data_IF_512744792791
#
_entry.id   IF_512744792791
#
_cell.length_a   1.000
_cell.length_b   1.000
_cell.length_c   1.000
_cell.angle_alpha   90.00
_cell.angle_beta   90.00
_cell.angle_gamma   90.00
#
_symmetry.space_group_name_H-M   'P 1'
#
loop_
_entity.id
_entity.type
_entity.pdbx_description
1 polymer ?
#
# COMPACT_ATOMS: atom_id res chain seq x y z
N UNK A 1 -14.94 55.05 27.73
CA UNK A 1 -15.46 53.76 26.90
C UNK A 1 -14.95 53.13 25.98
N UNK A 2 -13.72 52.22 25.84
CA UNK A 2 -13.51 51.58 24.41
C UNK A 2 -13.91 50.43 24.10
N UNK A 3 -14.25 50.27 23.25
CA UNK A 3 -15.08 49.40 22.32
C UNK A 3 -14.03 48.27 21.90
N UNK A 4 -14.15 46.98 22.29
CA UNK A 4 -12.92 45.91 22.18
C UNK A 4 -13.49 45.42 20.63
N UNK A 5 -12.85 45.16 19.71
CA UNK A 5 -12.53 44.78 18.26
C UNK A 5 -12.82 43.16 18.38
N UNK A 6 -13.83 42.73 18.17
CA UNK A 6 -13.99 41.20 18.69
C UNK A 6 -13.42 40.07 17.42
N UNK A 7 -11.85 39.68 17.35
CA UNK A 7 -11.37 38.79 16.26
C UNK A 7 -12.18 37.85 15.41
N UNK A 8 -13.00 38.33 14.35
CA UNK A 8 -13.29 37.07 13.47
C UNK A 8 -12.68 35.82 13.83
N UNK A 9 -13.71 34.44 14.29
CA UNK A 9 -13.66 33.16 14.05
C UNK A 9 -12.70 32.63 12.61
N UNK A 10 -11.14 32.37 12.74
CA UNK A 10 -11.11 32.11 11.28
C UNK A 10 -11.12 30.83 10.62
N UNK A 11 -12.54 30.73 9.74
CA UNK A 11 -12.49 29.46 9.58
C UNK A 11 -11.53 28.51 8.77
N UNK A 12 -11.14 27.33 9.48
CA UNK A 12 -10.31 26.34 8.53
C UNK A 12 -10.31 26.22 7.00
N UNK A 13 -11.54 26.27 6.76
CA UNK A 13 -11.94 26.06 5.03
C UNK A 13 -11.40 27.42 4.47
N UNK A 14 -11.00 28.19 4.96
CA UNK A 14 -10.24 29.71 4.20
C UNK A 14 -8.70 29.50 3.80
N UNK A 15 -8.51 28.82 4.89
CA UNK A 15 -7.05 28.47 5.14
C UNK A 15 -6.52 27.61 3.83
N UNK A 16 -7.48 26.16 3.80
CA UNK A 16 -7.01 25.10 3.00
C UNK A 16 -7.52 26.01 1.57
N UNK A 17 -8.49 25.98 1.23
CA UNK A 17 -8.85 26.61 0.15
C UNK A 17 -7.64 27.86 -0.72
N UNK A 18 -7.00 28.87 0.43
CA UNK A 18 -6.06 29.55 0.19
C UNK A 18 -4.42 28.77 -0.07
N UNK A 19 -4.30 27.43 0.44
CA UNK A 19 -3.45 26.68 -0.15
C UNK A 19 -2.98 25.83 -0.95
N UNK A 20 -4.54 25.73 -1.25
CA UNK A 20 -4.68 24.58 -2.82
C UNK A 20 -4.54 25.96 -4.04
N UNK A 21 -5.23 27.10 -3.70
CA UNK A 21 -5.56 27.83 -4.84
C UNK A 21 -4.13 28.57 -5.02
N UNK A 22 -3.25 29.10 -4.29
CA UNK A 22 -2.30 29.62 -4.72
C UNK A 22 -0.85 28.91 -5.24
N UNK A 23 -1.14 28.05 -5.48
CA UNK A 23 0.00 27.35 -5.91
C UNK A 23 1.05 27.57 -7.50
N UNK A 24 -0.12 27.98 -8.14
CA UNK A 24 -0.06 28.37 -9.35
C UNK A 24 0.96 29.38 -9.94
N UNK A 25 0.94 30.31 -9.30
CA UNK A 25 1.32 31.72 -9.91
C UNK A 25 2.98 31.95 -9.11
N UNK A 26 3.71 31.14 -9.52
CA UNK A 26 4.88 31.23 -9.50
C UNK A 26 5.11 31.82 -11.11
N UNK A 27 5.91 33.43 -11.41
CA UNK A 27 6.13 33.60 -12.79
C UNK A 27 7.43 32.97 -13.26
N UNK A 28 7.21 32.27 -14.06
CA UNK A 28 8.89 31.56 -15.15
C UNK A 28 9.20 33.20 -15.24
N UNK A 29 10.49 32.98 -14.77
CA UNK A 29 11.89 33.84 -15.55
C UNK A 29 12.22 33.72 -16.55
N UNK A 30 11.78 34.14 -17.47
CA UNK A 30 12.29 33.95 -18.71
C UNK A 30 14.09 34.27 -18.86
N UNK A 31 14.68 33.33 -19.55
CA UNK A 31 16.12 32.83 -19.92
C UNK A 31 15.92 32.78 -21.53
N UNK A 32 17.08 33.28 -22.18
CA UNK A 32 17.03 33.91 -24.12
C UNK A 32 16.92 31.94 -24.20
N UNK A 33 16.19 31.67 -25.25
CA UNK A 33 16.28 30.94 -26.63
C UNK A 33 17.55 31.30 -27.28
N UNK A 34 18.59 29.63 -27.45
CA UNK A 34 19.08 29.70 -28.40
C UNK A 34 18.36 28.39 -29.08
N UNK A 35 18.19 28.73 -31.17
CA UNK A 35 17.67 27.98 -31.80
C UNK A 35 19.17 26.81 -32.26
N UNK A 36 18.60 25.86 -32.41
CA UNK A 36 19.19 24.68 -32.88
C UNK A 36 17.84 23.72 -33.71
N UNK A 37 17.61 23.56 -34.85
CA UNK A 37 17.28 22.30 -35.55
C UNK A 37 16.98 21.13 -35.69
N UNK A 38 17.08 20.33 -35.05
CA UNK A 38 17.41 19.20 -34.87
C UNK A 38 16.16 17.80 -35.60
N UNK A 39 15.85 17.56 -36.79
CA UNK A 39 15.05 16.72 -36.96
C UNK A 39 14.80 15.10 -36.49
N UNK A 40 14.25 14.74 -35.60
CA UNK A 40 13.93 13.40 -35.51
C UNK A 40 12.19 12.69 -35.32
N UNK A 41 12.50 12.03 -36.47
CA UNK A 41 11.30 10.84 -36.71
C UNK A 41 11.75 9.53 -35.85
N UNK A 42 10.86 9.69 -35.15
CA UNK A 42 10.88 8.40 -34.05
C UNK A 42 9.70 8.03 -33.05
N UNK A 43 8.44 7.06 -33.81
CA UNK A 43 7.59 6.95 -32.60
C UNK A 43 8.11 5.97 -31.72
N UNK A 44 8.19 6.32 -30.53
CA UNK A 44 8.66 5.30 -29.53
C UNK A 44 7.22 4.92 -28.41
N UNK A 45 6.80 4.52 -28.20
CA UNK A 45 5.90 4.26 -27.25
C UNK A 45 6.40 3.98 -25.75
N UNK A 46 6.98 4.65 -24.98
CA UNK A 46 7.56 4.68 -23.98
C UNK A 46 6.07 3.94 -22.88
N UNK A 47 6.30 2.98 -22.75
CA UNK A 47 5.69 1.81 -21.54
C UNK A 47 5.82 2.76 -20.12
N UNK A 48 5.16 3.00 -19.73
CA UNK A 48 5.32 3.41 -18.54
C UNK A 48 5.99 2.37 -17.05
N UNK A 49 7.10 2.61 -17.09
CA UNK A 49 7.12 1.51 -15.90
C UNK A 49 7.03 1.28 -14.48
N UNK A 50 6.14 0.57 -14.32
CA UNK A 50 5.59 0.46 -13.18
C UNK A 50 6.81 -0.09 -11.70
N UNK A 51 7.91 0.43 -11.96
CA UNK A 51 9.10 -0.04 -11.22
C UNK A 51 9.19 1.27 -10.26
N UNK A 52 8.84 2.08 -9.85
CA UNK A 52 9.21 3.38 -9.02
C UNK A 52 8.19 3.37 -7.55
N UNK A 53 7.44 2.20 -7.22
CA UNK A 53 6.09 2.27 -6.36
C UNK A 53 6.80 1.56 -4.92
N UNK A 54 8.01 1.01 -4.98
CA UNK A 54 8.13 0.67 -3.44
C UNK A 54 10.06 0.63 -3.38
N UNK A 55 10.52 1.87 -3.24
CA UNK A 55 11.72 2.05 -2.91
C UNK A 55 12.15 1.08 -1.47
N UNK A 56 13.14 0.37 -1.76
CA UNK A 56 13.04 -0.33 -0.41
C UNK A 56 14.43 0.47 0.22
N UNK A 57 14.15 1.51 0.60
CA UNK A 57 14.72 1.94 1.60
C UNK A 57 14.85 1.55 3.11
N UNK A 58 15.72 1.05 3.11
CA UNK A 58 16.22 0.36 4.47
C UNK A 58 17.16 -0.46 4.36
N UNK A 59 18.33 0.02 4.09
CA UNK A 59 19.59 -1.15 4.39
C UNK A 59 20.06 -0.62 5.93
N UNK A 60 19.71 -1.57 6.69
CA UNK A 60 20.34 -1.97 7.84
C UNK A 60 21.66 -2.32 8.22
N UNK A 61 22.27 -1.16 7.79
CA UNK A 61 23.84 -1.65 7.69
C UNK A 61 23.87 -1.47 9.72
N UNK A 62 23.96 -3.09 10.11
CA UNK A 62 24.35 -2.78 11.40
C UNK A 62 24.72 -3.93 11.46
N UNK A 63 26.26 -4.54 11.70
CA UNK A 63 27.00 -5.40 12.34
C UNK A 63 28.28 -5.58 11.39
N UNK A 64 29.36 -4.58 11.87
CA UNK A 64 30.50 -5.12 12.41
C UNK A 64 30.78 -3.80 13.14
N UNK A 65 30.84 -3.57 14.46
CA UNK A 65 31.76 -2.67 15.16
C UNK A 65 31.29 -2.89 16.45
N UNK A 66 31.59 -4.45 17.76
CA UNK A 66 31.08 -4.22 18.89
C UNK A 66 31.88 -2.75 19.85
N UNK A 67 31.76 -1.25 19.26
CA UNK A 67 31.66 -0.56 20.39
C UNK A 67 30.34 -0.63 21.06
N UNK A 68 30.87 -0.32 22.38
CA UNK A 68 29.55 0.13 23.88
C UNK A 68 28.71 1.41 22.82
N UNK A 69 27.64 0.87 22.38
CA UNK A 69 27.25 1.63 21.75
C UNK A 69 26.20 3.05 22.95
N UNK A 70 27.02 4.06 23.04
CA UNK A 70 26.31 5.37 23.95
C UNK A 70 25.36 5.14 23.09
N UNK A 71 24.24 4.98 24.43
CA UNK A 71 22.49 5.28 23.94
C UNK A 71 22.16 6.57 23.36
N UNK A 72 22.06 6.42 21.56
CA UNK A 72 21.38 7.55 20.83
C UNK A 72 19.71 7.45 21.61
N UNK A 73 20.08 8.38 22.57
CA UNK A 73 18.12 8.87 22.49
C UNK A 73 17.57 9.09 20.82
N UNK A 74 16.72 9.00 20.70
CA UNK A 74 16.33 9.42 19.32
C UNK A 74 15.93 11.16 19.56
N UNK A 75 16.95 12.19 19.12
CA UNK A 75 16.84 13.26 19.06
C UNK A 75 14.99 13.44 18.91
N UNK A 76 14.53 13.83 19.66
CA UNK A 76 12.79 14.67 18.91
C UNK A 76 13.15 15.81 18.32
N UNK A 77 12.80 15.27 16.96
CA UNK A 77 12.67 16.56 16.07
C UNK A 77 11.75 17.73 16.84
N UNK A 78 11.58 18.67 16.98
CA UNK A 78 11.23 19.97 17.31
C UNK A 78 11.33 20.95 16.27
N UNK A 79 10.02 20.72 15.57
CA UNK A 79 9.55 21.90 14.72
C UNK A 79 8.34 22.43 14.64
N UNK A 80 7.71 23.57 14.11
CA UNK A 80 6.66 23.75 14.45
C UNK A 80 5.47 22.96 13.90
N UNK A 81 5.74 21.99 12.77
CA UNK A 81 4.89 21.21 12.06
C UNK A 81 4.98 20.21 13.12
N UNK A 82 5.94 19.67 13.77
CA UNK A 82 5.64 18.18 14.65
C UNK A 82 4.96 18.78 16.40
N UNK A 83 5.64 20.21 16.34
CA UNK A 83 4.59 20.78 17.85
C UNK A 83 2.89 21.06 17.30
N UNK A 84 2.58 21.74 16.39
CA UNK A 84 1.36 21.44 16.15
C UNK A 84 0.76 19.89 16.27
N UNK A 85 1.46 19.21 15.18
CA UNK A 85 0.85 17.66 15.21
C UNK A 85 0.57 17.09 16.41
N UNK A 86 1.79 17.11 17.72
CA UNK A 86 1.89 16.71 18.45
C UNK A 86 0.46 17.21 19.66
N UNK A 87 0.39 18.58 19.70
CA UNK A 87 -0.74 19.31 19.95
C UNK A 87 -2.13 18.98 19.82
N UNK A 88 -2.22 18.15 18.68
CA UNK A 88 -3.42 17.52 18.00
C UNK A 88 -4.48 17.01 19.71
N UNK A 89 -5.46 17.72 20.03
CA UNK A 89 -5.82 16.38 21.08
C UNK A 89 -7.10 16.18 20.12
N UNK A 90 -7.97 15.50 21.53
CA UNK A 90 -8.77 14.52 20.72
C UNK A 90 -10.15 15.66 20.73
N UNK A 91 -10.16 16.53 21.72
CA UNK A 91 -11.33 17.38 21.28
C UNK A 91 -11.45 18.02 20.12
N UNK A 92 -9.99 18.62 19.92
CA UNK A 92 -9.74 19.20 18.61
C UNK A 92 -10.33 18.30 17.14
N UNK A 93 -10.00 17.09 17.34
CA UNK A 93 -11.04 15.40 16.46
C UNK A 93 -11.81 15.65 16.56
N UNK A 94 -12.68 16.49 17.49
CA UNK A 94 -14.10 16.10 17.92
C UNK A 94 -14.82 17.40 16.32
N UNK A 95 -14.50 17.12 14.92
CA UNK A 95 -16.07 18.45 14.56
C UNK A 95 -17.08 18.41 15.42
N UNK A 96 -17.57 19.76 15.56
CA UNK A 96 -18.47 20.06 16.07
C UNK A 96 -19.59 19.43 14.84
N UNK A 97 -20.31 18.68 15.67
CA UNK A 97 -21.06 17.99 14.89
C UNK A 97 -22.52 19.01 14.80
N UNK A 98 -22.24 20.39 14.53
CA UNK A 98 -22.61 21.45 13.59
C UNK A 98 -24.25 20.82 12.96
N UNK A 99 -25.27 20.67 13.44
CA UNK A 99 -27.01 20.44 12.51
C UNK A 99 -26.63 20.00 11.22
N UNK A 100 -26.81 18.60 11.06
CA UNK A 100 -27.12 18.04 9.20
C UNK A 100 -27.17 19.61 8.45
N UNK A 101 -26.17 19.13 7.70
CA UNK A 101 -25.81 20.21 6.80
C UNK A 101 -27.26 20.49 6.19
N UNK A 102 -28.04 21.92 6.70
CA UNK A 102 -29.35 22.40 5.78
C UNK A 102 -29.21 22.09 3.97
N UNK A 103 -29.14 20.73 3.53
CA UNK A 103 -29.43 20.63 2.08
C UNK A 103 -30.56 21.93 1.65
N UNK A 104 -29.72 22.91 1.12
CA UNK A 104 -30.21 24.10 0.41
C UNK A 104 -31.03 23.18 -0.94
N UNK A 105 -32.44 23.67 -0.12
CA UNK A 105 -33.75 22.89 -1.05
C UNK A 105 -33.55 23.91 -2.50
N UNK A 106 -32.78 23.09 -3.16
CA UNK A 106 -33.01 23.59 -4.93
C UNK A 106 -34.44 23.04 -5.26
N UNK A 107 -35.46 24.28 -5.12
CA UNK A 107 -36.74 24.15 -5.97
C UNK A 107 -36.51 23.85 -7.42
N UNK A 108 -36.07 22.51 -7.56
CA UNK A 108 -36.59 21.78 -9.31
C UNK A 108 -36.46 20.52 -9.10
N UNK A 109 -37.50 19.97 -9.62
CA UNK A 109 -37.10 18.51 -9.76
C UNK A 109 -36.50 17.64 -10.69
N UNK A 110 -35.39 18.27 -10.64
CA UNK A 110 -34.05 18.06 -11.57
C UNK A 110 -33.26 17.16 -10.93
N UNK A 111 -33.02 15.60 -11.53
CA UNK A 111 -31.72 14.50 -11.41
C UNK A 111 -31.32 15.00 -10.47
N UNK A 112 -30.44 14.80 -9.21
CA UNK A 112 -29.02 15.20 -8.69
C UNK A 112 -28.03 14.82 -9.92
N UNK A 113 -26.73 16.15 -10.05
CA UNK A 113 -25.97 15.78 -10.91
C UNK A 113 -25.39 14.80 -10.70
N UNK A 114 -24.89 14.35 -12.31
CA UNK A 114 -24.33 13.28 -12.26
C UNK A 114 -22.99 12.84 -11.75
N UNK A 115 -22.87 12.41 -10.32
CA UNK A 115 -21.33 12.10 -10.17
C UNK A 115 -20.62 11.38 -10.95
N UNK A 116 -20.17 11.75 -12.08
CA UNK A 116 -19.09 10.74 -13.10
C UNK A 116 -18.09 9.76 -12.63
N UNK A 117 -17.77 8.63 -13.29
CA UNK A 117 -17.49 7.34 -13.38
C UNK A 117 -16.29 7.49 -12.11
N UNK A 118 -15.17 8.71 -12.61
CA UNK A 118 -13.93 8.49 -12.07
C UNK A 118 -14.07 9.18 -10.66
N UNK A 119 -15.20 10.58 -10.07
CA UNK A 119 -15.47 11.06 -9.13
C UNK A 119 -15.67 9.77 -8.16
N UNK A 120 -16.72 8.49 -8.88
CA UNK A 120 -17.35 7.84 -7.65
C UNK A 120 -16.20 6.73 -7.06
N UNK A 121 -15.26 6.38 -8.44
CA UNK A 121 -13.99 5.54 -8.13
C UNK A 121 -13.36 6.03 -6.92
N UNK A 122 -12.86 7.70 -7.02
CA UNK A 122 -11.78 8.21 -6.02
C UNK A 122 -12.85 8.26 -4.55
N UNK A 123 -14.15 8.25 -4.82
CA UNK A 123 -14.75 8.47 -3.15
C UNK A 123 -14.90 7.10 -2.83
N UNK A 124 -14.65 6.22 -3.55
CA UNK A 124 -14.50 4.73 -3.00
C UNK A 124 -13.59 4.63 -2.26
N UNK A 125 -11.95 5.11 -3.28
CA UNK A 125 -10.91 4.66 -2.52
C UNK A 125 -10.44 5.23 -1.10
N UNK A 126 -11.14 6.51 -1.13
CA UNK A 126 -11.15 7.53 0.12
C UNK A 126 -11.67 6.88 1.61
N UNK A 127 -12.99 6.31 1.09
CA UNK A 127 -13.16 5.40 2.17
C UNK A 127 -12.51 4.80 2.26
N UNK A 128 -11.93 3.21 1.41
CA UNK A 128 -11.39 2.68 1.61
C UNK A 128 -9.91 2.85 2.65
N UNK A 129 -9.03 3.86 2.42
CA UNK A 129 -7.95 4.47 2.80
C UNK A 129 -8.51 4.47 4.29
N UNK A 130 -9.83 5.45 4.53
CA UNK A 130 -10.07 5.73 6.19
C UNK A 130 -11.11 4.37 6.98
N UNK A 131 -11.12 3.41 5.95
CA UNK A 131 -11.24 1.96 6.73
C UNK A 131 -9.94 1.34 6.79
N UNK A 132 -8.67 1.03 6.03
CA UNK A 132 -7.68 0.92 7.25
C UNK A 132 -6.94 1.36 7.56
N UNK A 133 -7.18 2.97 7.63
CA UNK A 133 -6.56 3.79 8.86
C UNK A 133 -7.31 3.42 10.24
N UNK A 134 -8.75 3.01 10.13
CA UNK A 134 -9.59 3.01 11.56
C UNK A 134 -9.18 1.37 12.03
N UNK A 135 -8.85 0.66 10.81
CA UNK A 135 -8.54 -0.65 11.61
C UNK A 135 -7.02 -0.39 12.07
N UNK A 136 -6.06 0.04 11.60
CA UNK A 136 -5.19 0.01 12.39
C UNK A 136 -4.83 0.76 13.77
N UNK A 137 -6.06 2.26 13.36
CA UNK A 137 -6.26 3.11 15.14
C UNK A 137 -6.77 2.35 16.33
N UNK A 138 -7.51 1.01 15.19
CA UNK A 138 -8.30 0.00 16.83
C UNK A 138 -9.17 1.02 17.30
N UNK A 139 -9.66 0.62 18.42
CA UNK A 139 -10.77 0.89 19.18
C UNK A 139 -10.78 2.53 20.04
N UNK A 140 -9.81 2.51 19.95
CA UNK A 140 -9.28 4.29 20.08
C UNK A 140 -9.40 5.01 19.34
N UNK A 141 -10.14 4.93 18.16
CA UNK A 141 -11.26 5.83 17.71
C UNK A 141 -12.36 5.74 18.07
N UNK A 142 -13.14 5.15 19.09
CA UNK A 142 -14.33 5.29 19.64
C UNK A 142 -14.55 6.71 20.06
N UNK A 143 -15.56 7.27 19.68
CA UNK A 143 -16.24 8.74 19.53
C UNK A 143 -15.13 9.61 18.75
N UNK A 144 -14.71 9.13 17.98
CA UNK A 144 -14.01 10.24 17.01
C UNK A 144 -14.25 9.76 15.50
N UNK A 145 -13.92 10.72 14.73
CA UNK A 145 -14.44 10.99 13.84
C UNK A 145 -14.29 9.88 12.01
N UNK A 146 -13.10 9.51 13.04
CA UNK A 146 -11.95 8.24 12.39
C UNK A 146 -12.64 6.65 12.57
N UNK A 147 -13.90 6.73 13.84
CA UNK A 147 -14.81 5.72 13.72
C UNK A 147 -15.78 5.24 12.65
N UNK A 148 -15.66 6.77 11.90
CA UNK A 148 -16.36 5.92 10.49
C UNK A 148 -15.80 6.77 9.38
N UNK A 149 -15.53 5.88 8.65
CA UNK A 149 -14.71 6.08 7.14
C UNK A 149 -15.65 6.51 6.14
N UNK A 150 -17.16 6.69 6.24
CA UNK A 150 -17.88 7.06 5.70
C UNK A 150 -18.05 8.75 5.95
N UNK A 151 -17.94 8.95 6.88
CA UNK A 151 -17.86 10.19 7.18
C UNK A 151 -16.92 11.27 7.01
N UNK A 152 -15.51 10.29 7.40
CA UNK A 152 -14.36 10.78 6.48
C UNK A 152 -14.25 11.22 5.12
N UNK A 153 -14.52 9.91 4.86
CA UNK A 153 -14.69 10.32 2.54
C UNK A 153 -15.84 10.89 2.54
N UNK A 154 -16.74 11.53 3.15
CA UNK A 154 -17.99 12.40 3.05
C UNK A 154 -17.30 13.73 3.09
N UNK A 155 -16.50 14.33 4.57
CA UNK A 155 -15.70 15.53 4.63
C UNK A 155 -14.34 15.64 3.96
N UNK A 156 -13.72 14.43 3.69
CA UNK A 156 -12.54 14.52 2.53
C UNK A 156 -12.62 14.52 1.19
N UNK A 157 -13.81 14.48 0.63
CA UNK A 157 -14.37 14.69 -0.89
C UNK A 157 -15.19 16.02 -1.02
N UNK A 158 -15.62 16.00 0.13
CA UNK A 158 -17.10 17.51 -0.32
C UNK A 158 -18.15 17.05 -0.72
N UNK A 159 -18.33 15.61 -0.79
CA UNK A 159 -19.85 14.86 -0.98
C UNK A 159 -20.71 14.67 0.32
N UNK A 160 -21.97 14.18 -0.23
CA UNK A 160 -23.12 13.88 0.80
C UNK A 160 -22.98 12.54 1.26
N UNK A 161 -23.16 12.33 2.78
CA UNK A 161 -23.17 10.96 2.55
C UNK A 161 -23.82 9.55 2.12
N UNK A 162 -25.16 10.34 1.31
CA UNK A 162 -26.04 10.12 0.66
C UNK A 162 -24.69 8.84 -1.48
N UNK A 163 -24.18 10.03 -1.12
CA UNK A 163 -23.21 9.96 -2.32
C UNK A 163 -22.07 8.94 -2.06
N UNK A 164 -21.39 9.03 -0.97
CA UNK A 164 -20.87 7.81 -0.35
C UNK A 164 -21.01 6.44 -0.42
N UNK A 165 -22.51 6.65 0.35
CA UNK A 165 -23.17 5.14 -0.11
C UNK A 165 -24.10 4.80 -0.69
N UNK A 166 -24.27 5.60 -1.77
CA UNK A 166 -24.31 4.87 -3.23
C UNK A 166 -23.37 4.41 -3.99
N UNK A 167 -21.96 5.19 -3.84
CA UNK A 167 -20.92 4.57 -4.42
C UNK A 167 -20.46 3.22 -4.04
N UNK A 168 -20.90 3.06 -2.95
CA UNK A 168 -20.67 1.23 -2.48
C UNK A 168 -22.02 0.73 -3.30
N UNK A 169 -23.47 1.05 -3.34
CA UNK A 169 -24.33 0.38 -4.02
C UNK A 169 -24.37 -0.37 -5.19
N UNK A 170 -23.56 0.31 -6.25
CA UNK A 170 -23.48 0.21 -7.22
C UNK A 170 -22.23 -1.04 -7.88
N UNK A 171 -21.62 -1.58 -6.75
CA UNK A 171 -21.08 -2.76 -6.82
C UNK A 171 -21.49 -4.00 -6.14
N UNK A 172 -23.00 -3.98 -6.07
CA UNK A 172 -23.82 -5.71 -5.99
C UNK A 172 -23.47 -6.22 -7.08
N UNK A 173 -22.96 -5.80 -8.33
CA UNK A 173 -23.14 -6.77 -9.73
C UNK A 173 -21.55 -6.97 -10.09
N UNK A 174 -20.76 -6.46 -8.90
CA UNK A 174 -18.97 -6.31 -9.21
C UNK A 174 -18.70 -7.28 -7.60
N UNK A 175 -19.43 -7.85 -6.68
CA UNK A 175 -19.80 -8.61 -5.98
C UNK A 175 -19.48 -10.01 -5.84
N UNK A 176 -20.25 -10.33 -7.33
CA UNK A 176 -19.68 -11.84 -7.73
C UNK A 176 -18.66 -11.42 -8.26
N UNK A 177 -17.82 -10.61 -8.54
CA UNK A 177 -16.60 -11.05 -8.58
C UNK A 177 -16.29 -10.87 -7.06
N UNK A 178 -16.36 -12.15 -6.46
CA UNK A 178 -15.71 -11.96 -5.16
C UNK A 178 -14.65 -11.76 -4.94
N UNK A 179 -14.27 -10.17 -4.52
CA UNK A 179 -12.99 -10.16 -3.53
C UNK A 179 -12.35 -11.13 -3.59
N UNK A 180 -11.84 -12.31 -3.58
CA UNK A 180 -11.00 -12.86 -3.97
C UNK A 180 -9.70 -11.92 -4.42
N UNK A 181 -8.98 -11.60 -2.97
CA UNK A 181 -7.82 -10.74 -3.12
C UNK A 181 -7.42 -10.90 -4.22
N UNK A 182 -7.20 -10.12 -5.17
CA UNK A 182 -6.90 -10.09 -6.78
C UNK A 182 -5.45 -11.06 -6.84
N UNK A 183 -5.49 -12.36 -7.86
CA UNK A 183 -4.10 -12.75 -8.02
C UNK A 183 -2.89 -12.24 -8.06
N UNK A 184 -3.13 -10.94 -8.06
CA UNK A 184 -2.15 -10.10 -7.38
C UNK A 184 -0.67 -11.25 -6.51
N UNK A 185 -1.27 -12.35 -5.26
CA UNK A 185 -0.41 -13.16 -5.21
C UNK A 185 0.08 -14.03 -6.16
N UNK A 186 -0.38 -14.12 -7.21
CA UNK A 186 -0.13 -15.36 -8.24
C UNK A 186 0.79 -14.32 -9.29
N UNK A 187 0.20 -13.15 -9.42
CA UNK A 187 1.06 -11.84 -10.26
C UNK A 187 2.20 -11.35 -9.44
N UNK A 188 2.45 -11.50 -8.40
CA UNK A 188 3.68 -11.18 -7.74
C UNK A 188 4.55 -11.81 -7.60
N UNK A 189 4.37 -13.58 -7.48
CA UNK A 189 4.96 -14.93 -7.89
C UNK A 189 5.57 -15.31 -9.55
N UNK A 190 4.67 -14.73 -10.08
CA UNK A 190 5.09 -14.82 -11.76
C UNK A 190 6.26 -13.82 -12.28
N UNK A 191 5.82 -12.54 -11.75
CA UNK A 191 7.29 -11.53 -11.81
C UNK A 191 8.02 -11.45 -11.07
N UNK A 192 8.09 -11.93 -9.93
CA UNK A 192 8.98 -12.28 -9.23
C UNK A 192 10.06 -13.54 -9.59
N UNK A 193 9.64 -14.59 -10.16
CA UNK A 193 9.83 -15.29 -10.93
C UNK A 193 10.44 -15.48 -12.45
N UNK A 194 9.76 -14.74 -12.66
CA UNK A 194 10.57 -13.90 -14.02
C UNK A 194 11.28 -13.29 -14.04
N UNK A 195 11.44 -12.26 -12.52
CA UNK A 195 12.32 -11.14 -12.49
C UNK A 195 14.02 -11.63 -12.27
N UNK A 196 14.13 -12.93 -11.57
CA UNK A 196 14.86 -13.43 -10.93
C UNK A 196 15.32 -14.91 -10.87
N UNK A 197 14.23 -15.71 -10.85
CA UNK A 197 13.90 -17.23 -11.67
C UNK A 197 15.34 -17.72 -12.23
N UNK A 198 15.95 -16.77 -13.86
CA UNK A 198 16.76 -17.04 -14.23
C UNK A 198 18.34 -17.12 -13.89
N UNK A 199 18.60 -16.37 -12.80
CA UNK A 199 19.79 -15.51 -12.01
C UNK A 199 19.95 -16.81 -10.62
N UNK A 200 18.86 -16.69 -9.74
CA UNK A 200 18.95 -17.03 -8.63
C UNK A 200 18.09 -18.27 -8.53
N UNK A 201 17.01 -18.59 -9.34
CA UNK A 201 16.53 -19.82 -9.08
C UNK A 201 16.89 -21.02 -8.54
N UNK A 202 18.19 -21.29 -9.37
CA UNK A 202 18.60 -23.11 -8.80
C UNK A 202 19.75 -22.46 -7.67
N UNK A 203 20.27 -21.63 -7.82
CA UNK A 203 21.27 -20.95 -6.57
C UNK A 203 20.56 -20.82 -4.95
N UNK A 204 19.33 -20.35 -5.19
CA UNK A 204 18.45 -20.05 -4.34
C UNK A 204 18.13 -22.01 -3.57
N UNK A 205 17.22 -22.37 -4.55
CA UNK A 205 16.83 -23.53 -4.52
C UNK A 205 17.89 -24.98 -3.97
N UNK A 206 19.05 -24.92 -4.65
CA UNK A 206 20.20 -25.74 -4.16
C UNK A 206 20.83 -25.29 -2.70
N UNK A 207 20.56 -24.44 -2.35
CA UNK A 207 20.62 -23.57 -1.35
C UNK A 207 19.81 -24.08 0.19
N UNK A 208 18.67 -24.10 -0.17
CA UNK A 208 17.60 -24.11 0.67
C UNK A 208 17.57 -25.46 0.88
N UNK A 209 17.45 -26.33 -0.13
CA UNK A 209 17.52 -28.17 0.14
C UNK A 209 18.96 -28.16 0.99
N UNK A 210 19.74 -27.88 0.77
CA UNK A 210 21.28 -28.18 1.45
C UNK A 210 21.13 -28.22 2.80
N UNK A 211 20.56 -26.31 2.92
CA UNK A 211 20.19 -26.24 4.38
C UNK A 211 18.92 -27.19 5.23
N UNK A 212 17.98 -27.12 4.46
CA UNK A 212 17.03 -28.03 5.58
C UNK A 212 17.39 -29.71 5.61
N UNK A 213 18.35 -30.46 4.50
CA UNK A 213 19.52 -31.52 4.94
C UNK A 213 19.72 -31.50 5.75
N UNK A 214 20.51 -30.60 6.30
CA UNK A 214 21.43 -29.73 7.49
C UNK A 214 21.02 -29.80 8.85
N UNK A 215 20.16 -29.04 8.77
CA UNK A 215 19.25 -28.26 10.01
C UNK A 215 17.77 -28.81 10.28
N UNK A 216 17.05 -29.27 9.53
CA UNK A 216 15.60 -29.93 9.16
C UNK A 216 14.91 -28.41 8.83
N UNK A 217 14.85 -27.59 9.71
CA UNK A 217 14.15 -26.24 10.48
C UNK A 217 15.20 -25.02 10.07
N UNK A 218 14.45 -24.04 9.14
CA UNK A 218 15.14 -22.99 8.79
C UNK A 218 13.69 -22.01 8.63
N UNK A 219 13.84 -20.80 9.47
CA UNK A 219 13.63 -19.75 8.95
C UNK A 219 13.89 -19.07 8.06
N UNK A 220 12.54 -18.27 7.45
CA UNK A 220 12.95 -17.32 5.93
C UNK A 220 14.05 -15.87 6.30
N UNK A 221 13.84 -15.73 7.85
CA UNK A 221 15.21 -14.63 8.01
C UNK A 221 16.33 -14.97 8.33
N UNK A 222 16.53 -16.59 8.72
CA UNK A 222 17.74 -17.16 9.26
C UNK A 222 18.37 -17.15 7.29
N UNK A 223 18.02 -17.84 6.21
CA UNK A 223 17.87 -18.01 5.19
C UNK A 223 18.66 -16.60 4.35
N UNK A 224 17.80 -15.35 4.44
CA UNK A 224 17.88 -14.62 3.85
C UNK A 224 19.39 -13.49 4.58
N UNK A 225 19.81 -14.20 5.89
CA UNK A 225 21.04 -13.71 6.22
C UNK A 225 22.04 -14.64 5.65
N UNK A 226 21.97 -15.59 5.37
CA UNK A 226 22.69 -16.69 5.13
C UNK A 226 23.26 -16.08 3.84
N UNK A 227 22.29 -16.41 2.86
CA UNK A 227 21.92 -15.83 1.42
C UNK A 227 22.91 -14.63 1.38
N UNK A 228 22.71 -13.28 1.71
CA UNK A 228 23.54 -12.72 2.01
C UNK A 228 24.71 -12.22 2.64
N UNK A 229 25.14 -13.06 3.29
CA UNK A 229 26.18 -13.51 3.64
C UNK A 229 27.62 -13.72 3.04
N UNK A 230 27.04 -14.68 2.49
CA UNK A 230 27.34 -15.70 0.52
C UNK A 230 27.45 -15.06 -0.25
N UNK A 231 26.15 -14.20 -0.68
CA UNK A 231 26.58 -14.16 -1.79
C UNK A 231 26.19 -12.08 -1.57
N UNK A 232 27.19 -11.45 -1.40
CA UNK A 232 27.60 -9.93 -1.12
C UNK A 232 26.67 -9.27 -1.86
N UNK A 233 25.90 -9.45 -3.20
CA UNK A 233 24.92 -8.64 -3.72
C UNK A 233 23.40 -9.34 -4.11
N UNK A 234 22.94 -10.06 -3.16
CA UNK A 234 21.96 -10.93 -3.13
C UNK A 234 20.68 -9.57 -3.35
N UNK A 235 19.65 -9.63 -4.14
CA UNK A 235 19.24 -8.32 -4.77
C UNK A 235 18.07 -8.33 -3.85
N UNK A 236 17.51 -9.38 -3.29
CA UNK A 236 15.87 -9.22 -2.55
C UNK A 236 16.11 -8.96 -1.07
N UNK A 237 15.00 -8.60 -0.61
CA UNK A 237 15.16 -8.17 1.06
C UNK A 237 14.04 -9.71 1.35
N UNK A 238 14.05 -10.05 2.69
CA UNK A 238 13.30 -10.84 3.28
C UNK A 238 12.33 -11.16 2.47
N UNK A 239 11.27 -10.22 2.29
CA UNK A 239 9.70 -10.21 2.06
C UNK A 239 9.55 -10.31 0.39
N UNK A 240 10.55 -10.51 -0.43
CA UNK A 240 10.70 -10.92 -1.53
C UNK A 240 11.19 -12.14 -2.20
N UNK A 241 12.34 -12.51 -1.16
CA UNK A 241 12.68 -14.09 -0.58
C UNK A 241 11.27 -15.06 -0.37
N UNK A 242 10.55 -14.77 0.36
CA UNK A 242 9.57 -15.51 0.35
C UNK A 242 8.93 -15.46 -0.26
N UNK A 243 8.45 -14.62 -0.96
CA UNK A 243 7.59 -14.90 -2.75
C UNK A 243 7.98 -15.16 -3.44
N UNK A 244 9.40 -15.28 -3.24
CA UNK A 244 10.01 -15.94 -4.46
C UNK A 244 10.05 -17.69 -4.32
N UNK A 245 10.10 -17.87 -3.01
CA UNK A 245 10.53 -19.19 -2.43
C UNK A 245 9.14 -20.17 -2.49
N UNK A 246 8.40 -19.45 -2.28
CA UNK A 246 6.92 -20.08 -2.80
C UNK A 246 6.84 -19.76 -3.96
N UNK A 247 7.12 -19.48 -5.09
CA UNK A 247 7.01 -19.33 -6.66
C UNK A 247 8.03 -20.82 -6.87
N UNK A 248 8.78 -21.14 -5.89
CA UNK A 248 9.62 -22.54 -6.49
C UNK A 248 9.20 -23.07 -6.33
N UNK A 249 7.97 -23.20 -5.38
CA UNK A 249 7.43 -24.30 -4.50
C UNK A 249 7.68 -24.74 -3.24
N UNK A 250 8.76 -23.89 -2.31
CA UNK A 250 8.50 -24.45 -1.27
C UNK A 250 7.04 -23.76 -0.12
N UNK A 251 7.14 -24.83 0.63
CA UNK A 251 5.70 -25.06 1.48
C UNK A 251 6.29 -23.99 3.18
N UNK A 252 5.26 -23.84 3.71
CA UNK A 252 5.71 -22.93 5.03
C UNK A 252 4.70 -23.02 5.87
N UNK A 253 5.24 -23.26 7.25
CA UNK A 253 4.60 -23.07 8.66
C UNK A 253 4.64 -21.92 9.81
N UNK A 254 4.05 -21.53 9.97
CA UNK A 254 3.68 -20.55 10.99
C UNK A 254 3.65 -20.77 12.57
N UNK A 255 4.91 -20.49 13.47
CA UNK A 255 4.92 -20.81 14.11
C UNK A 255 5.32 -19.67 15.27
N UNK A 256 4.43 -19.38 16.57
CA UNK A 256 4.47 -18.27 17.22
C UNK A 256 4.29 -16.96 16.17
N UNK A 257 5.49 -16.49 15.88
CA UNK A 257 5.64 -15.32 14.83
C UNK A 257 7.04 -15.72 13.95
N UNK A 258 7.29 -16.55 13.37
CA UNK A 258 8.33 -17.52 12.67
C UNK A 258 7.73 -17.72 11.53
N UNK A 259 8.40 -17.67 10.67
CA UNK A 259 8.30 -18.36 9.20
C UNK A 259 8.99 -19.57 8.69
N UNK A 260 8.83 -20.58 9.00
CA UNK A 260 9.42 -21.82 8.97
C UNK A 260 9.21 -22.30 7.10
N UNK A 261 10.54 -22.93 7.24
CA UNK A 261 10.54 -23.32 5.38
C UNK A 261 10.61 -24.43 5.71
N UNK A 262 9.27 -25.44 4.60
CA UNK A 262 9.28 -26.90 4.84
C UNK A 262 9.86 -27.63 3.77
N UNK A 263 10.59 -28.99 3.99
CA UNK A 263 11.44 -29.55 2.49
C UNK A 263 9.77 -30.05 2.16
N UNK A 264 10.08 -29.89 0.81
CA UNK A 264 8.78 -30.62 -0.04
C UNK A 264 8.48 -31.82 0.49
N UNK A 265 7.46 -32.13 1.25
CA UNK A 265 7.24 -33.26 1.10
C UNK A 265 6.40 -34.08 -0.09
N UNK A 266 7.89 -35.02 -0.60
CA UNK A 266 7.37 -36.24 -1.69
C UNK A 266 5.95 -36.24 -1.39
N UNK A 267 5.11 -35.88 -1.43
CA UNK A 267 3.21 -36.31 -1.96
C UNK A 267 3.83 -37.21 -2.85
N UNK A 268 4.26 -38.42 -2.85
CA UNK A 268 4.10 -39.71 -3.65
C UNK A 268 2.84 -39.79 -3.87
N UNK A 269 2.55 -39.08 -5.10
CA UNK A 269 1.22 -39.28 -5.63
C UNK A 269 1.63 -40.48 -6.74
N UNK A 270 1.14 -41.98 -5.60
CA UNK A 270 1.12 -42.67 -6.00
C UNK A 270 0.10 -42.91 -7.24
N UNK A 271 0.05 -42.11 -8.05
CA UNK A 271 -0.29 -42.60 -9.49
C UNK A 271 -0.64 -44.25 -9.64
N UNK A 272 -1.71 -44.62 -8.85
CA UNK A 272 -2.72 -45.60 -9.12
C UNK A 272 -3.23 -45.84 -10.64
N UNK A 273 -1.94 -46.28 -11.76
CA UNK A 273 -2.10 -46.20 -12.93
C UNK A 273 -2.74 -47.62 -12.86
N UNK A 274 -4.14 -47.43 -13.24
CA UNK A 274 -4.85 -48.81 -13.86
C UNK A 274 -4.73 -48.91 -14.64
N UNK A 275 -3.78 -49.99 -15.04
CA UNK A 275 -3.90 -50.70 -16.37
C UNK A 275 -5.10 -51.92 -16.66
N UNK A 276 -6.30 -51.19 -17.19
CA UNK A 276 -7.13 -52.14 -18.06
C UNK A 276 -6.60 -52.88 -19.04
N UNK A 277 -6.24 -53.83 -19.09
CA UNK A 277 -6.00 -54.93 -19.73
C UNK A 277 -7.63 -55.74 -20.16
N UNK A 278 -7.83 -55.33 -21.33
CA UNK A 278 -9.05 -55.98 -21.71
C UNK A 278 -7.81 -56.78 -22.92
N UNK A 279 -7.81 -57.85 -22.47
CA UNK A 279 -7.46 -59.33 -23.25
C UNK A 279 -9.16 -60.08 -24.07
N UNK A 280 -8.79 -60.29 -25.59
CA UNK A 280 -9.10 -60.92 -26.48
C UNK A 280 -10.59 -61.20 -26.22
N UNK A 281 -11.01 -61.06 -27.43
CA UNK A 281 -12.43 -62.22 -27.54
C UNK A 281 -12.84 -62.16 -29.85
N UNK A 282 -12.53 -63.16 -30.49
CA UNK A 282 -13.00 -63.62 -30.74
C UNK A 282 -13.12 -62.54 -33.14
#
# INVERSE_FOLDING_TARGET
METGTALQPNNFSSIARRLLLNRESRSVSQMPSTSYDVHHTGTHVDELNATDLFPCALSDQQQQHKRPMKGYLPQKHTCNLCDRVRGITKEMLKAPMEKPYKSIKKGAAGRPPYVGRKAKITVRQVRQFFGVLKKQLGDGCTGTLFNSPTVMAELACGVSRKTVTRSLSGLARLDDCKLKEPDGKNTLRVTTLKKYGQEWGEAVHHFVSTALEEEGNITVSDLHSRLSSVYANFPMCSITLYGFLKALGFSYRKEENKIFILPESSSETESDSDSEHEDENV
#
